data_IF_920546579726
#
_entry.id   IF_920546579726
#
_cell.length_a   1.000
_cell.length_b   1.000
_cell.length_c   1.000
_cell.angle_alpha   90.00
_cell.angle_beta   90.00
_cell.angle_gamma   90.00
#
_symmetry.space_group_name_H-M   'P 1'
#
loop_
_entity.id
_entity.type
_entity.pdbx_description
1 polymer ?
#
# COMPACT_ATOMS: atom_id res chain seq x y z
N UNK A 1 32.22 2.38 14.54
CA UNK A 1 31.98 1.50 13.28
C UNK A 1 31.74 2.67 12.26
N UNK A 2 32.11 1.92 11.30
CA UNK A 2 32.04 3.07 9.77
C UNK A 2 30.63 2.63 9.48
N UNK A 3 29.48 2.97 9.46
CA UNK A 3 28.11 2.91 8.66
C UNK A 3 28.46 3.06 7.30
N UNK A 4 28.38 1.65 6.46
CA UNK A 4 28.70 1.62 5.10
C UNK A 4 27.44 2.08 4.56
N UNK A 5 27.78 3.05 3.54
CA UNK A 5 26.77 3.40 2.74
C UNK A 5 27.08 2.96 1.03
N UNK A 6 27.01 2.22 0.76
CA UNK A 6 27.31 1.27 -0.01
C UNK A 6 26.53 1.24 -1.25
N UNK A 7 27.16 1.18 -2.57
CA UNK A 7 26.36 0.78 -3.50
C UNK A 7 24.47 1.28 -3.58
N UNK A 8 24.62 2.52 -3.48
CA UNK A 8 23.59 3.55 -3.81
C UNK A 8 23.48 4.31 -4.93
N UNK A 9 22.36 4.82 -5.40
CA UNK A 9 22.24 5.73 -6.17
C UNK A 9 21.36 6.74 -5.72
N UNK A 10 21.50 8.06 -5.89
CA UNK A 10 20.77 9.41 -5.34
C UNK A 10 20.75 10.29 -6.08
N UNK A 11 19.55 10.82 -6.87
CA UNK A 11 19.69 11.38 -7.64
C UNK A 11 18.28 12.59 -7.61
N UNK A 12 18.77 13.78 -7.37
CA UNK A 12 17.56 14.90 -7.15
C UNK A 12 17.87 15.38 -5.73
N UNK A 13 17.29 16.94 -5.55
CA UNK A 13 17.51 18.07 -4.33
C UNK A 13 16.86 16.97 -3.09
N UNK A 14 17.73 16.77 -1.78
CA UNK A 14 17.33 16.01 -1.09
C UNK A 14 16.87 14.39 -0.82
N UNK A 15 17.46 13.67 -2.15
CA UNK A 15 17.25 12.30 -2.21
C UNK A 15 18.58 11.86 -1.51
N UNK A 16 18.21 10.92 -0.93
CA UNK A 16 18.31 9.73 0.35
C UNK A 16 19.17 10.85 1.19
N UNK A 17 18.40 11.68 1.53
CA UNK A 17 19.30 12.57 2.35
C UNK A 17 19.20 11.90 4.03
N UNK A 18 19.90 10.94 4.52
CA UNK A 18 19.72 10.75 5.76
C UNK A 18 20.16 11.76 7.10
N UNK A 19 19.79 10.86 8.41
CA UNK A 19 20.27 11.85 9.28
C UNK A 19 21.87 11.70 9.18
N UNK A 20 22.53 12.24 10.54
CA UNK A 20 23.55 12.02 10.83
C UNK A 20 24.27 10.68 11.12
N UNK A 21 25.31 10.72 10.10
CA UNK A 21 25.77 9.50 9.97
C UNK A 21 26.89 9.25 10.96
N UNK A 22 27.04 9.85 12.24
CA UNK A 22 27.94 10.18 13.27
C UNK A 22 28.22 9.39 14.23
N UNK A 23 28.17 7.65 14.24
CA UNK A 23 28.45 7.38 15.67
C UNK A 23 27.80 5.93 15.81
N UNK A 24 27.10 5.53 14.62
CA UNK A 24 25.74 4.90 14.37
C UNK A 24 26.59 3.75 13.32
N UNK A 25 26.47 2.15 13.46
CA UNK A 25 26.37 1.21 12.50
C UNK A 25 25.60 1.22 11.57
N UNK A 26 25.42 1.97 10.80
CA UNK A 26 24.32 2.12 9.64
C UNK A 26 24.36 1.34 8.51
N UNK A 27 23.49 0.67 7.81
CA UNK A 27 24.03 -0.08 6.36
C UNK A 27 22.70 0.42 5.41
N UNK A 28 23.37 1.62 4.70
CA UNK A 28 22.36 2.35 3.45
C UNK A 28 22.99 1.38 2.38
N UNK A 29 22.52 -0.06 2.26
CA UNK A 29 23.34 -0.03 1.06
C UNK A 29 22.15 -0.64 -0.01
N UNK A 30 22.61 -0.08 -1.82
CA UNK A 30 22.06 -0.88 -2.69
C UNK A 30 20.34 -0.70 -2.68
N UNK A 31 20.38 1.01 -2.12
CA UNK A 31 19.20 2.14 -2.55
C UNK A 31 19.32 2.51 -3.49
N UNK A 32 17.98 2.76 -4.02
CA UNK A 32 17.89 3.62 -5.18
C UNK A 32 16.97 5.20 -5.07
N UNK A 33 17.40 6.08 -5.06
CA UNK A 33 16.48 7.67 -4.57
C UNK A 33 16.86 8.61 -6.04
N UNK A 34 15.60 8.34 -6.71
CA UNK A 34 15.80 9.15 -7.93
C UNK A 34 14.17 10.56 -7.88
N UNK A 35 14.64 11.72 -7.78
CA UNK A 35 13.61 12.49 -7.32
C UNK A 35 13.59 13.44 -6.56
N UNK A 36 13.21 14.77 -6.37
CA UNK A 36 12.96 15.90 -5.26
C UNK A 36 12.58 14.94 -3.93
N UNK A 37 13.22 15.09 -2.91
CA UNK A 37 13.24 14.35 -1.26
C UNK A 37 12.55 12.77 -1.89
N UNK A 38 13.33 11.90 -3.03
CA UNK A 38 13.20 10.14 -2.27
C UNK A 38 13.72 9.83 -1.06
N UNK A 39 13.14 9.32 -0.21
CA UNK A 39 13.89 8.93 0.58
C UNK A 39 15.00 9.75 1.64
N UNK A 40 13.76 10.48 2.11
CA UNK A 40 14.86 12.17 2.21
C UNK A 40 14.42 12.07 3.82
N UNK A 41 13.86 11.03 4.87
CA UNK A 41 13.78 10.79 6.09
C UNK A 41 14.92 9.66 6.84
N UNK A 42 15.31 8.89 6.00
CA UNK A 42 16.28 7.67 6.30
C UNK A 42 17.42 7.66 7.46
N UNK A 43 16.35 8.07 8.75
CA UNK A 43 16.43 8.09 10.28
C UNK A 43 18.10 7.26 10.93
N UNK A 44 17.53 6.83 11.98
CA UNK A 44 19.39 6.29 12.09
C UNK A 44 19.32 4.43 12.23
N UNK A 45 18.54 4.24 10.89
CA UNK A 45 18.06 3.09 10.92
C UNK A 45 18.72 2.14 9.59
N UNK A 46 18.83 0.98 9.55
CA UNK A 46 19.40 0.27 8.16
C UNK A 46 18.36 0.06 7.18
N UNK A 47 18.69 0.44 5.88
CA UNK A 47 17.74 0.87 4.81
C UNK A 47 18.44 -0.12 3.56
N UNK A 48 18.13 -1.33 3.23
CA UNK A 48 18.86 -2.01 2.07
C UNK A 48 17.47 -2.36 0.83
N UNK A 49 18.60 -2.35 -0.43
CA UNK A 49 17.68 -3.22 -1.75
C UNK A 49 16.48 -1.96 -1.65
N UNK A 50 16.47 -0.77 -1.36
CA UNK A 50 14.90 0.01 -1.09
C UNK A 50 14.97 0.93 -2.82
N UNK A 51 13.63 0.77 -3.65
CA UNK A 51 13.72 1.45 -4.93
C UNK A 51 12.65 2.97 -4.52
N UNK A 52 13.26 4.07 -4.35
CA UNK A 52 12.35 5.11 -4.80
C UNK A 52 12.77 6.01 -6.13
N UNK A 53 10.97 6.28 -6.70
CA UNK A 53 11.42 7.04 -8.14
C UNK A 53 10.22 7.39 -7.91
N UNK A 54 10.79 8.95 -7.93
CA UNK A 54 9.41 9.99 -7.62
C UNK A 54 10.18 11.33 -6.85
N UNK A 55 9.04 12.16 -6.82
CA UNK A 55 8.94 13.25 -5.85
C UNK A 55 8.25 12.73 -4.56
N UNK A 56 8.98 13.05 -3.76
CA UNK A 56 8.73 12.48 -2.72
C UNK A 56 7.99 11.21 -2.01
N UNK A 57 9.06 10.02 -3.20
CA UNK A 57 8.63 8.86 -2.86
C UNK A 57 9.09 8.09 -2.03
N UNK A 58 8.64 7.61 -0.69
CA UNK A 58 9.17 7.17 0.36
C UNK A 58 9.77 8.45 1.40
N UNK A 59 9.11 9.33 1.44
CA UNK A 59 9.89 10.48 1.90
C UNK A 59 9.65 10.45 3.28
N UNK A 60 9.25 9.17 4.11
CA UNK A 60 8.80 9.48 5.44
C UNK A 60 9.39 8.17 6.04
N UNK A 61 10.57 7.57 5.20
CA UNK A 61 11.02 5.99 5.49
C UNK A 61 11.80 6.24 6.82
N UNK A 62 11.83 5.58 7.64
CA UNK A 62 13.02 5.98 8.74
C UNK A 62 13.87 4.47 8.63
N UNK A 63 13.21 3.26 8.68
CA UNK A 63 13.60 2.05 8.46
C UNK A 63 12.26 1.43 7.60
N UNK A 64 13.22 -0.10 7.27
CA UNK A 64 12.36 -0.76 6.45
C UNK A 64 13.06 -1.13 5.30
N UNK A 65 13.28 -2.25 4.61
CA UNK A 65 14.33 -2.90 3.74
C UNK A 65 13.33 -3.44 2.75
N UNK A 66 13.60 -3.61 1.37
CA UNK A 66 13.06 -4.06 0.59
C UNK A 66 11.52 -3.10 -0.25
N UNK A 67 11.50 -2.42 -0.33
CA UNK A 67 10.24 -1.38 -0.58
C UNK A 67 10.65 -1.01 -1.94
N UNK A 68 10.21 -0.76 -2.69
CA UNK A 68 9.63 -0.35 -3.99
C UNK A 68 8.73 0.72 -4.63
N UNK A 69 8.34 1.72 -4.46
CA UNK A 69 8.08 2.71 -4.45
C UNK A 69 8.65 3.69 -6.03
N UNK A 70 7.45 3.62 -6.94
CA UNK A 70 7.48 4.39 -8.14
C UNK A 70 6.61 5.26 -8.54
N UNK A 71 6.07 6.53 -8.69
CA UNK A 71 5.25 7.39 -9.03
C UNK A 71 5.73 8.61 -7.84
N UNK A 72 5.06 10.19 -7.87
CA UNK A 72 4.67 10.60 -7.35
C UNK A 72 4.07 10.81 -5.84
N UNK A 73 4.58 10.73 -4.72
CA UNK A 73 4.22 10.38 -3.19
C UNK A 73 4.04 8.79 -3.37
N UNK A 74 4.63 7.72 -3.88
CA UNK A 74 4.49 6.78 -3.69
C UNK A 74 5.19 5.93 -2.61
N UNK A 75 4.27 5.34 -1.49
CA UNK A 75 4.30 4.84 -0.36
C UNK A 75 5.28 6.07 0.79
N UNK A 76 4.77 7.46 0.43
CA UNK A 76 4.86 8.51 0.92
C UNK A 76 5.11 8.72 2.44
N UNK A 77 3.94 8.08 2.88
CA UNK A 77 3.58 7.55 4.46
C UNK A 77 3.84 6.46 5.21
N UNK A 78 4.99 5.58 4.59
CA UNK A 78 5.36 4.64 4.61
C UNK A 78 6.73 4.34 5.59
N UNK A 79 6.83 4.63 7.07
CA UNK A 79 7.34 4.87 7.88
C UNK A 79 9.04 3.51 8.40
N UNK A 80 8.40 2.63 8.91
CA UNK A 80 8.98 1.72 9.02
C UNK A 80 8.66 0.34 8.04
N UNK A 81 7.20 0.18 6.98
CA UNK A 81 7.09 -1.26 6.83
C UNK A 81 7.85 -1.87 5.60
N UNK A 82 8.14 -2.56 5.95
CA UNK A 82 9.11 -4.00 4.84
C UNK A 82 8.41 -4.35 3.45
N UNK A 83 9.02 -4.60 2.27
CA UNK A 83 8.45 -5.10 1.02
C UNK A 83 7.57 -5.12 0.52
N UNK A 84 7.20 -3.55 0.57
CA UNK A 84 5.77 -3.40 0.33
C UNK A 84 6.39 -2.65 -1.33
N UNK A 85 5.31 -2.94 -2.24
CA UNK A 85 5.47 -2.57 -3.83
C UNK A 85 4.66 -1.66 -4.11
N UNK A 86 4.18 0.01 -4.56
CA UNK A 86 3.33 0.66 -4.75
C UNK A 86 3.85 1.39 -6.09
N UNK A 87 3.54 1.28 -7.03
CA UNK A 87 3.60 2.14 -8.20
C UNK A 87 2.21 2.69 -8.93
N UNK A 88 2.22 4.12 -8.95
CA UNK A 88 1.85 4.77 -9.15
C UNK A 88 1.55 5.86 -8.42
N UNK A 89 1.09 7.12 -9.07
CA UNK A 89 0.48 8.69 -8.30
C UNK A 89 -0.33 8.11 -7.21
N UNK A 90 0.72 8.76 -6.07
CA UNK A 90 -0.49 8.50 -5.05
C UNK A 90 -0.27 6.69 -4.33
N UNK A 91 0.03 6.13 -5.12
CA UNK A 91 0.06 4.35 -4.14
C UNK A 91 0.72 4.26 -3.23
N UNK A 92 -0.51 3.30 -2.49
CA UNK A 92 -0.34 3.54 -1.21
C UNK A 92 0.61 4.56 -0.01
N UNK A 93 0.18 5.92 -0.42
CA UNK A 93 0.56 7.05 -0.10
C UNK A 93 0.47 7.60 1.60
N UNK A 94 -0.52 6.92 2.61
CA UNK A 94 -0.78 6.59 3.46
C UNK A 94 -1.38 8.24 4.05
N UNK A 95 -2.80 8.71 2.93
CA UNK A 95 -3.01 10.22 3.15
C UNK A 95 -3.84 10.32 4.42
N UNK A 96 -2.90 10.95 4.91
CA UNK A 96 -3.83 11.05 6.89
C UNK A 96 -2.92 11.57 7.70
N UNK A 97 -1.89 11.54 8.01
CA UNK A 97 -1.03 11.36 8.79
C UNK A 97 -0.86 10.55 9.60
N UNK A 98 -1.52 9.47 9.49
CA UNK A 98 -1.35 8.21 10.51
C UNK A 98 -0.11 7.69 9.68
N UNK A 99 1.09 7.09 10.53
CA UNK A 99 2.23 6.59 9.99
C UNK A 99 1.81 4.79 9.99
N UNK A 100 2.22 4.64 8.89
CA UNK A 100 1.78 3.28 8.00
C UNK A 100 2.67 2.19 9.21
N UNK A 101 2.36 2.09 10.19
CA UNK A 101 2.98 1.15 11.12
C UNK A 101 3.27 0.08 10.90
N UNK A 102 4.12 -0.71 10.39
CA UNK A 102 4.78 -1.84 10.29
C UNK A 102 3.96 -2.85 8.87
N UNK A 103 2.94 -2.18 8.56
CA UNK A 103 2.39 -2.76 7.35
C UNK A 103 3.37 -3.26 6.07
N UNK A 104 3.46 -4.73 6.04
CA UNK A 104 4.25 -5.30 5.13
C UNK A 104 3.90 -6.15 4.06
N UNK A 105 4.84 -6.52 3.51
CA UNK A 105 4.24 -7.58 2.05
C UNK A 105 3.09 -7.00 1.19
N UNK A 106 2.63 -5.41 1.10
CA UNK A 106 1.58 -5.31 0.02
C UNK A 106 2.28 -4.93 -0.95
N UNK A 107 1.52 -5.09 -2.33
CA UNK A 107 1.42 -4.89 -3.34
C UNK A 107 0.45 -3.83 -4.10
N UNK A 108 0.37 -3.02 -4.52
CA UNK A 108 -0.31 -1.41 -4.86
C UNK A 108 0.14 -0.98 -6.28
N UNK A 109 -0.76 -1.05 -7.54
CA UNK A 109 -0.32 -0.49 -8.45
C UNK A 109 -1.09 0.01 -9.04
N UNK A 110 -1.31 1.23 -9.68
CA UNK A 110 -2.01 2.49 -10.21
C UNK A 110 -2.54 3.41 -9.00
N UNK A 111 -3.11 4.32 -9.93
CA UNK A 111 -3.55 5.75 -9.17
C UNK A 111 -4.01 6.02 -7.97
N UNK A 112 -3.40 6.23 -7.09
CA UNK A 112 -4.24 5.65 -5.63
C UNK A 112 -5.12 4.36 -4.90
N UNK A 113 -3.80 3.29 -5.87
CA UNK A 113 -4.38 2.33 -5.38
C UNK A 113 -3.63 1.91 -4.07
N UNK A 114 -4.58 1.46 -2.88
CA UNK A 114 -4.04 1.92 -1.32
C UNK A 114 -3.99 3.03 -1.04
N UNK A 115 -4.06 4.31 -1.53
CA UNK A 115 -4.39 5.60 -0.93
C UNK A 115 -5.05 6.32 -0.11
N UNK A 116 -6.03 5.30 0.61
CA UNK A 116 -6.52 5.85 1.66
C UNK A 116 -5.63 6.16 3.12
N UNK A 117 -6.28 6.22 3.87
CA UNK A 117 -5.73 6.48 5.42
C UNK A 117 -5.68 5.19 5.82
N UNK A 118 -4.07 4.78 6.23
CA UNK A 118 -3.63 3.85 6.66
C UNK A 118 -3.44 3.99 8.20
N UNK A 119 -4.29 3.06 9.22
CA UNK A 119 -4.50 3.43 10.46
C UNK A 119 -4.10 2.84 11.44
N UNK A 120 -4.00 2.98 12.79
CA UNK A 120 -3.26 2.32 13.80
C UNK A 120 -2.68 0.81 13.68
N UNK A 121 -3.78 -0.22 13.01
CA UNK A 121 -3.47 -1.31 12.88
C UNK A 121 -2.66 -1.95 11.10
N UNK A 122 -2.01 -2.95 11.58
CA UNK A 122 -1.00 -3.44 10.65
C UNK A 122 -1.91 -4.06 9.86
N UNK A 123 -2.09 -3.50 8.12
CA UNK A 123 -2.49 -3.99 6.95
C UNK A 123 -1.34 -4.99 6.01
N UNK A 124 -1.80 -6.22 5.93
CA UNK A 124 -0.64 -6.89 4.99
C UNK A 124 -0.57 -7.76 4.19
N UNK A 125 -0.33 -8.17 3.15
CA UNK A 125 -0.15 -9.34 2.21
C UNK A 125 -1.63 -8.88 1.33
N UNK A 126 -1.70 -7.59 1.61
CA UNK A 126 -2.98 -6.89 0.43
C UNK A 126 -2.32 -6.83 -1.34
N UNK A 127 -3.29 -7.25 -2.37
CA UNK A 127 -2.90 -7.19 -3.56
C UNK A 127 -3.92 -6.27 -4.04
N UNK A 128 -3.47 -4.81 -4.92
CA UNK A 128 -4.37 -3.98 -5.56
C UNK A 128 -3.95 -3.59 -7.00
N UNK A 129 -4.18 -4.11 -7.88
CA UNK A 129 -3.85 -3.54 -8.87
C UNK A 129 -4.80 -3.01 -9.97
N UNK A 130 -5.09 -1.97 -10.05
CA UNK A 130 -5.53 -0.63 -11.01
C UNK A 130 -5.94 0.48 -10.06
N UNK A 131 -6.39 1.94 -10.92
CA UNK A 131 -6.75 2.56 -9.75
C UNK A 131 -7.81 2.58 -8.64
N UNK A 132 -7.72 3.23 -7.58
CA UNK A 132 -8.58 3.29 -6.27
C UNK A 132 -9.05 2.04 -5.65
N UNK A 133 -7.91 0.92 -6.31
CA UNK A 133 -8.49 -0.37 -5.19
C UNK A 133 -7.72 -0.26 -3.78
N UNK A 134 -8.68 -1.05 -2.98
CA UNK A 134 -8.15 -1.19 -1.86
C UNK A 134 -8.31 0.75 -1.08
N UNK A 135 -8.77 1.18 -1.88
CA UNK A 135 -8.33 2.90 -1.20
C UNK A 135 -9.35 3.11 -0.35
N UNK A 136 -9.99 2.46 0.50
CA UNK A 136 -10.44 2.56 2.30
C UNK A 136 -9.77 2.82 3.13
N UNK A 137 -10.14 3.91 4.25
CA UNK A 137 -9.08 3.21 5.38
C UNK A 137 -8.35 1.82 6.18
N UNK A 138 -7.76 1.88 5.47
CA UNK A 138 -7.24 0.42 5.67
C UNK A 138 -6.54 0.50 7.67
N UNK A 139 -6.94 -0.61 8.30
CA UNK A 139 -7.04 -0.73 9.80
C UNK A 139 -6.74 -2.08 9.83
N UNK A 140 -6.21 -2.91 9.29
CA UNK A 140 -6.03 -4.30 10.02
C UNK A 140 -6.75 -5.03 8.78
N UNK A 141 -6.80 -4.63 7.79
CA UNK A 141 -6.95 -5.41 6.75
C UNK A 141 -6.28 -6.09 6.45
N UNK A 142 -6.34 -7.86 5.93
CA UNK A 142 -5.41 -8.91 5.60
C UNK A 142 -5.70 -9.71 4.55
N UNK A 143 -5.06 -9.97 3.37
CA UNK A 143 -4.86 -11.06 2.61
C UNK A 143 -5.79 -10.35 1.38
N UNK A 144 -6.28 -9.32 1.27
CA UNK A 144 -7.16 -9.09 0.20
C UNK A 144 -6.65 -8.99 -1.00
N UNK A 145 -7.49 -9.40 -2.24
CA UNK A 145 -6.88 -9.07 -3.57
C UNK A 145 -8.01 -8.44 -4.67
N UNK A 146 -7.62 -7.41 -4.90
CA UNK A 146 -8.25 -6.70 -5.87
C UNK A 146 -7.63 -6.01 -6.94
N UNK A 147 -8.21 -6.45 -8.13
CA UNK A 147 -8.12 -6.29 -9.34
C UNK A 147 -8.98 -5.91 -10.42
N UNK A 148 -8.43 -4.29 -10.82
CA UNK A 148 -9.62 -3.65 -11.69
C UNK A 148 -9.57 -2.28 -10.78
N UNK A 149 -10.47 -1.29 -11.72
CA UNK A 149 -10.88 0.02 -11.32
C UNK A 149 -11.72 0.00 -10.12
N UNK A 150 -11.20 0.42 -8.57
CA UNK A 150 -12.14 0.58 -7.38
C UNK A 150 -12.60 -0.76 -7.18
N UNK A 151 -12.32 -1.76 -7.16
CA UNK A 151 -12.14 -3.30 -6.78
C UNK A 151 -11.68 -3.10 -5.17
N UNK A 152 -12.66 -3.54 -4.43
CA UNK A 152 -12.49 -3.88 -2.99
C UNK A 152 -12.15 -2.04 -2.83
N UNK A 153 -12.77 -1.11 -3.13
CA UNK A 153 -12.43 0.07 -2.51
C UNK A 153 -12.89 0.61 -1.08
N UNK A 154 -13.63 -0.30 -0.49
CA UNK A 154 -14.38 0.44 0.88
C UNK A 154 -13.67 -0.49 1.80
N UNK A 155 -13.01 -1.30 1.94
CA UNK A 155 -12.20 -2.07 3.04
C UNK A 155 -11.43 -1.22 3.78
N UNK A 156 -11.85 -1.73 4.91
CA UNK A 156 -11.34 -1.07 6.30
C UNK A 156 -10.50 -2.30 7.03
N UNK A 157 -11.33 -3.28 7.40
CA UNK A 157 -10.75 -4.05 8.36
C UNK A 157 -11.14 -5.24 8.21
N UNK A 158 -11.85 -5.97 6.94
CA UNK A 158 -12.36 -7.03 6.26
C UNK A 158 -11.20 -8.03 5.47
N UNK A 159 -10.81 -9.33 5.99
CA UNK A 159 -9.47 -9.98 5.42
C UNK A 159 -10.36 -10.62 4.55
N UNK A 160 -9.05 -11.52 3.74
CA UNK A 160 -8.91 -12.60 2.68
C UNK A 160 -10.00 -12.52 1.49
N UNK A 161 -10.50 -11.02 1.41
CA UNK A 161 -11.69 -10.75 0.18
C UNK A 161 -10.54 -10.97 -1.09
N UNK A 162 -11.67 -11.43 -2.23
CA UNK A 162 -11.29 -10.76 -3.73
C UNK A 162 -11.99 -10.72 -4.82
N UNK A 163 -11.49 -9.73 -5.32
CA UNK A 163 -12.35 -8.56 -5.96
C UNK A 163 -11.77 -8.50 -7.58
N UNK A 164 -12.18 -9.14 -8.50
CA UNK A 164 -11.62 -8.98 -9.71
C UNK A 164 -13.10 -8.33 -10.73
N UNK A 165 -12.76 -6.99 -11.36
CA UNK A 165 -13.30 -6.58 -12.11
C UNK A 165 -13.59 -4.88 -11.58
N UNK A 166 -14.07 -4.08 -12.40
CA UNK A 166 -14.42 -2.62 -12.44
C UNK A 166 -15.46 -2.60 -11.67
N UNK A 167 -14.88 -2.16 -9.70
CA UNK A 167 -16.02 -1.74 -8.85
C UNK A 167 -16.60 -3.22 -8.54
N UNK A 168 -15.58 -4.31 -8.58
CA UNK A 168 -15.65 -5.54 -7.95
C UNK A 168 -15.76 -5.45 -6.29
N UNK A 169 -16.79 -5.68 -5.44
CA UNK A 169 -17.14 -5.72 -4.04
C UNK A 169 -16.77 -4.58 -3.14
N UNK A 170 -17.00 -3.16 -4.01
CA UNK A 170 -16.17 -2.08 -4.02
C UNK A 170 -17.16 -1.53 -2.62
N UNK A 171 -18.55 -1.96 -2.14
CA UNK A 171 -19.35 -1.62 -0.54
C UNK A 171 -18.70 -2.33 0.49
N UNK A 172 -18.02 -3.19 -0.07
CA UNK A 172 -17.46 -4.58 1.48
C UNK A 172 -16.18 -3.18 2.45
N UNK A 173 -16.92 -3.44 3.42
CA UNK A 173 -16.56 -2.56 4.78
C UNK A 173 -15.48 -3.40 5.64
N UNK A 174 -16.10 -4.62 6.27
CA UNK A 174 -15.70 -5.21 7.15
C UNK A 174 -15.81 -6.56 7.04
N UNK A 175 -16.91 -7.44 5.86
CA UNK A 175 -17.08 -8.75 5.59
C UNK A 175 -15.45 -9.55 5.25
N UNK A 176 -15.34 -10.82 5.34
CA UNK A 176 -14.71 -11.46 5.38
C UNK A 176 -14.82 -12.43 4.47
N UNK A 177 -13.50 -13.24 3.88
CA UNK A 177 -13.50 -14.52 2.98
C UNK A 177 -14.59 -14.35 1.80
N UNK A 178 -15.03 -13.22 1.44
CA UNK A 178 -16.17 -12.90 0.41
C UNK A 178 -14.95 -13.18 -1.72
N UNK A 179 -15.68 -13.57 -2.49
CA UNK A 179 -15.46 -13.68 -3.81
C UNK A 179 -16.23 -13.03 -4.75
N UNK A 180 -15.89 -11.91 -5.23
CA UNK A 180 -16.51 -11.13 -6.49
C UNK A 180 -15.89 -10.92 -7.70
N UNK A 181 -16.12 -11.84 -8.54
CA UNK A 181 -15.60 -11.72 -9.95
C UNK A 181 -16.56 -11.20 -10.86
N UNK A 182 -16.35 -10.44 -11.55
CA UNK A 182 -16.91 -9.66 -12.60
C UNK A 182 -17.69 -7.70 -12.69
N UNK A 183 -18.09 -7.38 -13.27
CA UNK A 183 -18.37 -6.07 -13.33
C UNK A 183 -19.12 -5.87 -12.12
N UNK A 184 -18.96 -4.75 -11.37
CA UNK A 184 -20.05 -4.59 -10.32
C UNK A 184 -20.61 -5.50 -9.95
N UNK A 185 -20.07 -6.74 -9.15
CA UNK A 185 -20.66 -7.62 -8.62
C UNK A 185 -20.16 -7.30 -7.24
N UNK A 186 -21.21 -7.96 -6.87
CA UNK A 186 -21.36 -7.76 -5.02
C UNK A 186 -21.72 -6.04 -4.83
N UNK A 187 -21.93 -5.14 -5.96
CA UNK A 187 -21.83 -3.38 -5.79
C UNK A 187 -23.50 -3.42 -5.43
N UNK A 188 -24.77 -3.61 -5.51
CA UNK A 188 -25.50 -3.67 -5.48
C UNK A 188 -26.23 -3.39 -4.37
N UNK A 189 -26.29 -4.25 -3.31
CA UNK A 189 -26.74 -3.98 -1.76
C UNK A 189 -26.23 -3.47 -0.96
N UNK A 190 -26.63 -2.69 -0.42
CA UNK A 190 -25.93 -2.55 1.00
C UNK A 190 -26.17 -3.46 2.09
N UNK A 191 -26.03 -4.46 2.11
CA UNK A 191 -26.08 -5.99 2.89
C UNK A 191 -24.61 -6.24 2.92
N UNK A 192 -24.09 -6.30 2.03
CA UNK A 192 -22.77 -6.75 1.75
C UNK A 192 -21.53 -6.14 2.75
N UNK A 193 -21.92 -4.99 3.80
CA UNK A 193 -20.39 -4.03 3.67
C UNK A 193 -19.60 -5.18 5.00
N UNK A 194 -20.71 -6.11 5.49
CA UNK A 194 -20.38 -6.70 6.86
C UNK A 194 -20.46 -8.64 6.49
N UNK A 195 -20.93 -8.49 5.16
CA UNK A 195 -21.07 -10.20 5.21
C UNK A 195 -19.82 -11.36 4.69
N UNK A 196 -20.09 -12.08 4.96
CA UNK A 196 -18.90 -13.19 4.75
C UNK A 196 -19.06 -14.44 3.67
N UNK A 197 -18.22 -14.70 3.57
CA UNK A 197 -17.75 -15.86 3.19
C UNK A 197 -18.93 -16.60 1.39
N UNK A 198 -19.08 -15.56 1.05
CA UNK A 198 -19.99 -15.34 0.12
C UNK A 198 -18.97 -15.35 -1.48
N UNK A 199 -19.79 -15.98 -2.33
CA UNK A 199 -19.30 -16.17 -3.77
C UNK A 199 -20.08 -15.14 -5.04
N UNK A 200 -19.67 -14.38 -5.30
CA UNK A 200 -20.41 -13.77 -6.69
C UNK A 200 -19.49 -13.89 -7.26
N UNK A 201 -20.24 -14.55 -8.74
CA UNK A 201 -19.70 -14.41 -9.74
C UNK A 201 -20.48 -14.40 -11.21
N UNK A 202 -19.96 -12.70 -11.66
CA UNK A 202 -21.23 -12.57 -12.84
C UNK A 202 -21.03 -11.00 -13.05
N UNK A 203 -21.59 -10.50 -14.05
CA UNK A 203 -21.92 -8.77 -14.09
C UNK A 203 -23.00 -8.47 -13.30
N UNK A 204 -22.64 -7.34 -12.19
CA UNK A 204 -23.95 -7.20 -11.41
C UNK A 204 -24.96 -7.85 -10.76
N UNK A 205 -24.02 -8.90 -10.29
CA UNK A 205 -24.19 -10.34 -9.35
C UNK A 205 -24.45 -9.22 -7.81
N UNK A 206 -25.98 -9.55 -7.00
CA UNK A 206 -26.04 -9.12 -5.71
C UNK A 206 -26.60 -10.56 -4.76
N UNK A 207 -26.54 -10.59 -3.61
CA UNK A 207 -26.62 -11.67 -3.04
C UNK A 207 -28.11 -10.90 -2.58
N UNK A 208 -28.82 -10.16 -2.97
CA UNK A 208 -30.31 -9.68 -2.47
C UNK A 208 -30.92 -10.75 -2.95
N UNK A 209 -31.19 -11.59 -2.22
CA UNK A 209 -32.44 -12.76 -2.11
C UNK A 209 -32.00 -14.15 -2.25
N UNK A 210 -31.01 -14.39 -1.44
CA UNK A 210 -30.72 -15.43 -0.59
C UNK A 210 -31.22 -15.41 1.10
N UNK A 211 -31.99 -15.99 1.32
CA UNK A 211 -32.79 -15.68 2.54
C UNK A 211 -32.23 -17.18 3.29
#
# INVERSE_FOLDING_TARGET
GDGDADYNIAIGYDALKGGDFAGNDRQLQGNIAIGFQAMDATGANAQTGTIAIGHSALGALTSGAGNVAVGYQALMGNTTGLRNTAIGYGAMNGSGGATVLDSDDNLFIGYDSGGGTWDTAVSEFNVGIGNYTLDGAMNGALNNTAVGYAALSSITVGDGNTGIGFRAGDNITDGTYNTFLGYSSGTESNNFSTGDSCTLIGAFTDASGVD
#
